data_IF_516250209742
#
_entry.id   IF_516250209742
#
_cell.length_a   1.000
_cell.length_b   1.000
_cell.length_c   1.000
_cell.angle_alpha   90.00
_cell.angle_beta   90.00
_cell.angle_gamma   90.00
#
_symmetry.space_group_name_H-M   'P 1'
#
loop_
_entity.id
_entity.type
_entity.pdbx_description
1 polymer ?
#
# COMPACT_ATOMS: atom_id res chain seq x y z
N UNK A 1 17.72 15.79 15.93
CA UNK A 1 16.17 15.57 16.25
C UNK A 1 15.35 16.55 15.50
N UNK A 2 14.60 15.57 14.52
CA UNK A 2 14.18 15.89 13.08
C UNK A 2 12.73 15.62 13.58
N UNK A 3 11.90 16.49 13.43
CA UNK A 3 10.07 16.18 13.72
C UNK A 3 9.82 16.87 12.72
N UNK A 4 9.45 15.72 11.77
CA UNK A 4 8.38 15.91 10.71
C UNK A 4 7.29 14.70 10.68
N UNK A 5 6.48 15.96 11.13
CA UNK A 5 4.83 15.60 11.09
C UNK A 5 4.61 14.82 9.64
N UNK A 6 4.67 13.19 9.28
CA UNK A 6 4.22 12.82 8.02
C UNK A 6 3.09 12.49 8.58
N UNK A 7 1.51 13.40 8.31
CA UNK A 7 -0.03 13.13 7.80
C UNK A 7 0.45 12.12 6.52
N UNK A 8 0.69 11.10 6.55
CA UNK A 8 0.66 10.17 5.32
C UNK A 8 -0.54 9.50 4.43
N UNK A 9 -0.77 10.30 3.45
CA UNK A 9 -2.31 9.84 3.01
C UNK A 9 -1.92 8.13 1.49
N UNK A 10 -0.92 7.87 1.77
CA UNK A 10 -0.39 6.10 1.64
C UNK A 10 0.69 6.19 2.39
N UNK A 11 1.17 4.61 2.52
CA UNK A 11 2.49 4.26 2.83
C UNK A 11 2.79 3.75 1.52
N UNK A 12 3.58 4.14 0.65
CA UNK A 12 3.77 3.96 -1.02
C UNK A 12 5.37 2.70 0.01
N UNK A 13 5.34 1.53 -0.38
CA UNK A 13 6.58 0.71 -0.88
C UNK A 13 6.37 0.58 -2.90
N UNK A 14 7.14 1.49 -3.59
CA UNK A 14 6.83 1.48 -4.83
C UNK A 14 8.32 0.64 -5.67
N UNK A 15 8.89 -0.48 -6.25
CA UNK A 15 10.14 -0.32 -7.07
C UNK A 15 9.76 0.84 -8.09
N UNK A 16 10.67 1.63 -7.98
CA UNK A 16 11.29 2.60 -9.23
C UNK A 16 10.13 2.37 -10.17
N UNK A 17 9.32 3.21 -10.36
CA UNK A 17 8.36 2.76 -11.97
C UNK A 17 8.94 4.38 -12.47
N UNK A 18 9.71 3.57 -13.41
CA UNK A 18 10.99 4.92 -13.54
C UNK A 18 9.90 6.04 -14.29
N UNK A 19 9.80 7.08 -14.30
CA UNK A 19 9.30 8.31 -14.78
C UNK A 19 10.19 8.35 -16.14
N UNK A 20 11.22 7.77 -16.24
CA UNK A 20 12.13 8.05 -17.77
C UNK A 20 11.51 6.92 -18.46
N UNK A 21 11.19 6.72 -19.31
CA UNK A 21 11.00 5.98 -20.84
C UNK A 21 11.67 4.58 -20.36
N UNK A 22 11.49 3.33 -20.30
CA UNK A 22 11.90 2.15 -20.42
C UNK A 22 13.21 1.71 -19.84
N UNK A 23 13.55 2.58 -18.77
CA UNK A 23 14.63 1.83 -17.78
C UNK A 23 14.21 0.67 -17.39
N UNK A 24 15.63 -0.06 -16.47
CA UNK A 24 15.45 -1.29 -16.20
C UNK A 24 14.74 -1.34 -15.36
N UNK A 25 13.30 -2.11 -14.58
CA UNK A 25 12.71 -2.10 -13.40
C UNK A 25 14.21 -3.22 -12.47
N UNK A 26 14.14 -2.49 -11.36
CA UNK A 26 14.52 -3.06 -10.42
C UNK A 26 13.75 -4.06 -9.47
N UNK A 27 14.48 -5.11 -8.44
CA UNK A 27 13.83 -5.57 -7.35
C UNK A 27 14.25 -4.84 -6.45
N UNK A 28 12.80 -5.59 -5.33
CA UNK A 28 13.42 -5.06 -3.96
C UNK A 28 12.56 -6.63 -3.16
N UNK A 29 13.67 -6.89 -2.10
CA UNK A 29 13.35 -7.73 -1.31
C UNK A 29 13.98 -7.84 -0.11
N UNK A 30 13.08 -8.76 0.59
CA UNK A 30 13.67 -8.93 1.92
C UNK A 30 13.00 -7.78 3.28
N UNK A 31 12.05 -7.60 3.26
CA UNK A 31 11.08 -6.50 3.72
C UNK A 31 10.64 -6.50 4.70
N UNK A 32 11.64 -6.86 6.03
CA UNK A 32 10.03 -6.67 7.40
C UNK A 32 9.66 -5.35 8.02
N UNK A 33 8.74 -5.24 8.11
CA UNK A 33 7.84 -4.40 8.91
C UNK A 33 7.69 -5.13 10.28
N UNK A 34 8.05 -4.07 11.11
CA UNK A 34 7.60 -4.99 12.38
C UNK A 34 7.04 -3.60 13.24
N UNK A 35 6.11 -3.96 14.26
CA UNK A 35 5.50 -3.05 15.44
C UNK A 35 5.41 -1.43 14.87
N UNK A 36 4.48 -1.95 13.55
CA UNK A 36 4.03 -0.27 13.00
C UNK A 36 2.98 0.04 13.44
N UNK A 37 2.18 0.98 14.12
CA UNK A 37 0.86 1.45 13.97
C UNK A 37 1.35 2.50 13.10
N UNK A 38 -0.53 2.59 12.40
CA UNK A 38 -0.59 3.54 11.52
C UNK A 38 -2.04 3.86 11.45
N UNK A 39 -1.87 5.31 10.78
CA UNK A 39 -3.76 5.76 10.21
C UNK A 39 -3.40 6.48 8.94
N UNK A 40 -3.98 5.70 7.76
CA UNK A 40 -4.25 6.01 6.85
C UNK A 40 -5.39 6.35 5.96
N UNK A 41 -5.83 6.85 4.65
CA UNK A 41 -6.74 7.28 4.72
C UNK A 41 -7.26 5.63 3.52
N UNK A 42 -5.86 5.48 2.45
CA UNK A 42 -6.34 4.33 1.62
C UNK A 42 -5.39 2.85 2.15
N UNK A 43 -5.11 3.03 3.37
CA UNK A 43 -4.66 1.88 3.61
C UNK A 43 -2.95 1.49 3.17
N UNK A 44 -2.55 0.40 3.04
CA UNK A 44 -0.87 -0.02 2.35
C UNK A 44 -1.57 -0.28 0.89
N UNK A 45 -0.34 0.32 -0.01
CA UNK A 45 -0.24 0.01 -1.19
C UNK A 45 1.19 -0.49 -1.70
N UNK A 46 1.58 -1.60 -1.99
CA UNK A 46 2.70 -2.48 -2.39
C UNK A 46 2.43 -3.06 -3.92
N UNK A 47 3.02 -2.20 -4.70
CA UNK A 47 3.56 -2.11 -6.31
C UNK A 47 4.62 -2.37 -6.65
N UNK A 48 4.93 -3.54 -7.12
CA UNK A 48 6.04 -4.14 -7.79
C UNK A 48 5.45 -4.00 -9.66
N UNK A 49 6.39 -4.42 -10.30
CA UNK A 49 6.15 -4.50 -11.60
C UNK A 49 6.53 -5.88 -12.50
N UNK A 50 6.15 -5.87 -13.48
CA UNK A 50 6.28 -7.33 -14.34
C UNK A 50 7.98 -8.01 -14.53
N UNK A 51 8.62 -6.72 -14.71
CA UNK A 51 10.25 -6.91 -14.55
C UNK A 51 11.05 -6.97 -13.26
N UNK A 52 10.21 -6.30 -12.10
CA UNK A 52 10.92 -5.88 -10.70
C UNK A 52 9.48 -6.18 -9.64
N UNK A 53 9.34 -7.47 -9.17
CA UNK A 53 9.16 -7.92 -8.61
C UNK A 53 8.95 -7.17 -7.02
N UNK A 54 8.23 -7.63 -6.47
CA UNK A 54 8.02 -6.68 -4.35
C UNK A 54 8.33 -8.15 -3.87
N UNK A 55 9.91 -8.73 -3.51
CA UNK A 55 9.66 -10.21 -2.75
C UNK A 55 9.75 -10.36 -1.43
N UNK A 56 8.93 -11.52 -0.72
CA UNK A 56 9.81 -11.49 0.63
C UNK A 56 9.42 -10.69 1.77
N UNK A 57 8.49 -9.97 1.81
CA UNK A 57 7.91 -8.93 2.43
C UNK A 57 6.99 -9.60 3.74
N UNK A 58 7.44 -9.34 5.14
CA UNK A 58 6.62 -9.37 6.29
C UNK A 58 6.27 -8.79 7.11
N UNK A 59 5.22 -8.70 7.26
CA UNK A 59 3.99 -7.76 8.10
C UNK A 59 4.27 -8.59 9.94
N UNK A 60 4.91 -8.03 10.45
CA UNK A 60 4.90 -8.33 12.12
C UNK A 60 4.45 -7.73 13.42
N UNK A 61 3.38 -7.82 13.61
CA UNK A 61 2.53 -6.70 14.61
C UNK A 61 2.05 -5.59 14.00
N UNK A 62 1.54 -5.54 13.19
CA UNK A 62 0.76 -4.51 12.78
C UNK A 62 -0.76 -3.47 13.11
N UNK A 63 -0.69 -2.74 13.70
CA UNK A 63 -1.96 -2.14 13.95
C UNK A 63 -2.27 -0.81 12.76
N UNK A 64 -3.30 -0.99 12.06
CA UNK A 64 -3.77 -0.07 10.80
C UNK A 64 -5.10 0.56 10.88
N UNK A 65 -5.46 1.14 10.99
CA UNK A 65 -6.42 2.21 10.88
C UNK A 65 -6.96 3.06 10.22
N UNK A 66 -7.41 2.39 9.31
CA UNK A 66 -8.01 2.82 7.45
C UNK A 66 -9.25 4.23 8.33
N UNK A 67 -8.80 5.21 8.18
CA UNK A 67 -10.07 6.37 8.47
C UNK A 67 -10.13 7.16 6.99
N UNK A 68 -11.53 7.43 6.52
CA UNK A 68 -11.57 8.36 5.26
C UNK A 68 -11.82 9.63 5.81
N UNK A 69 -11.52 10.79 5.58
CA UNK A 69 -11.12 12.58 5.64
C UNK A 69 -11.02 13.08 4.36
N UNK A 70 -10.56 12.60 3.51
CA UNK A 70 -11.20 13.38 2.42
C UNK A 70 -12.41 13.22 1.44
N UNK A 71 -13.41 13.99 0.46
CA UNK A 71 -13.75 13.52 -0.25
C UNK A 71 -14.07 12.98 -1.52
N UNK A 72 -12.71 12.28 -1.73
CA UNK A 72 -12.70 11.99 -2.97
C UNK A 72 -13.15 10.78 -2.93
N UNK A 73 -13.67 9.52 -4.31
CA UNK A 73 -13.71 8.71 -4.07
C UNK A 73 -12.60 7.51 -3.63
N UNK A 74 -13.08 6.60 -3.12
CA UNK A 74 -12.05 5.67 -3.08
C UNK A 74 -11.94 4.32 -4.06
N UNK A 75 -10.98 4.16 -3.75
CA UNK A 75 -10.65 2.83 -5.13
C UNK A 75 -9.94 3.34 -6.27
N UNK A 76 -9.58 4.61 -5.53
CA UNK A 76 -8.28 4.93 -6.64
C UNK A 76 -6.88 5.29 -5.78
N UNK A 77 -5.41 4.90 -6.80
CA UNK A 77 -4.25 4.49 -6.61
C UNK A 77 -3.43 5.22 -7.16
N UNK A 78 -2.67 6.20 -6.40
CA UNK A 78 -1.47 6.91 -7.20
C UNK A 78 -0.20 5.77 -8.16
N UNK A 79 -0.09 6.04 -9.10
CA UNK A 79 0.73 5.22 -9.46
C UNK A 79 2.57 5.49 -9.27
N UNK A 80 1.89 7.24 -9.15
CA UNK A 80 3.29 8.03 -9.82
C UNK A 80 4.67 8.12 -8.41
N UNK A 81 5.79 8.33 -8.53
CA UNK A 81 6.23 8.47 -10.03
C UNK A 81 6.05 6.86 -10.91
N UNK A 82 5.47 6.67 -11.34
CA UNK A 82 5.04 5.81 -12.58
C UNK A 82 4.50 6.31 -14.27
N UNK A 83 4.86 4.74 -15.23
CA UNK A 83 3.83 4.98 -16.44
C UNK A 83 2.79 5.27 -16.47
N UNK A 84 1.88 5.44 -15.17
CA UNK A 84 0.05 5.54 -15.38
C UNK A 84 -0.28 6.34 -13.82
N UNK A 85 -0.88 7.54 -14.34
CA UNK A 85 -1.29 8.22 -13.26
C UNK A 85 -1.99 7.55 -11.92
N UNK A 86 -3.39 7.77 -12.04
CA UNK A 86 -4.56 7.08 -10.90
C UNK A 86 -5.13 5.92 -11.58
N UNK A 87 -4.72 4.94 -10.97
CA UNK A 87 -5.33 3.74 -11.23
C UNK A 87 -6.83 3.03 -10.45
N UNK A 88 -7.30 2.86 -11.03
CA UNK A 88 -8.77 1.75 -10.17
C UNK A 88 -8.75 1.02 -9.66
N UNK A 89 -8.91 0.25 -8.73
CA UNK A 89 -8.49 -0.41 -7.33
C UNK A 89 -9.90 -0.34 -6.70
N UNK A 90 -9.93 -2.33 -5.91
CA UNK A 90 -10.54 -1.89 -4.78
C UNK A 90 -10.72 -0.89 -3.64
N UNK A 91 -11.20 -0.95 -2.65
CA UNK A 91 -11.08 -0.04 -1.27
C UNK A 91 -10.24 -0.64 -0.59
N UNK A 92 -9.33 -1.45 -0.79
CA UNK A 92 -8.85 -2.36 0.62
C UNK A 92 -8.28 -2.10 1.40
N UNK A 93 -7.64 -2.18 2.83
CA UNK A 93 -6.63 -1.95 3.74
C UNK A 93 -5.65 -2.20 3.17
N UNK A 94 -5.28 -3.37 2.37
CA UNK A 94 -3.91 -3.48 1.95
C UNK A 94 -4.10 -3.79 0.71
N UNK A 95 -3.60 -2.97 -0.34
CA UNK A 95 -3.42 -3.17 -1.98
C UNK A 95 -2.16 -3.88 -2.66
N UNK A 96 -1.93 -5.07 -3.31
CA UNK A 96 -0.87 -5.66 -3.60
C UNK A 96 -1.23 -6.08 -4.96
N UNK A 97 -0.07 -5.50 -6.07
CA UNK A 97 0.53 -6.01 -7.21
C UNK A 97 1.51 -6.50 -7.59
N UNK A 98 2.23 -7.46 -8.37
CA UNK A 98 3.56 -7.99 -9.14
C UNK A 98 4.09 -8.29 -7.55
N UNK A 99 3.80 -9.18 -6.23
CA UNK A 99 4.26 -9.38 -5.17
C UNK A 99 4.64 -11.23 -5.11
N UNK A 100 5.74 -11.63 -4.39
CA UNK A 100 5.99 -12.71 -4.58
C UNK A 100 6.50 -12.91 -2.61
N UNK A 101 5.72 -13.71 -2.05
CA UNK A 101 5.79 -13.81 -0.57
C UNK A 101 6.00 -12.88 0.41
N UNK A 102 4.73 -12.96 0.01
CA UNK A 102 4.04 -11.91 0.90
C UNK A 102 3.74 -12.88 2.34
N UNK A 103 4.49 -12.44 3.99
CA UNK A 103 3.52 -12.29 5.23
C UNK A 103 3.35 -12.25 6.09
N UNK A 104 2.47 -12.18 6.76
CA UNK A 104 1.52 -11.23 7.95
C UNK A 104 1.05 -12.37 9.29
N UNK A 105 1.97 -11.92 9.94
CA UNK A 105 2.18 -12.48 11.43
C UNK A 105 1.76 -11.56 12.64
N UNK A 106 0.90 -12.22 13.71
CA UNK A 106 0.83 -11.47 14.97
C UNK A 106 0.20 -10.11 14.28
N UNK A 107 -0.61 -9.77 13.39
CA UNK A 107 -1.62 -8.58 13.21
C UNK A 107 -2.40 -8.70 14.02
N UNK A 108 -2.30 -7.21 15.03
CA UNK A 108 -3.08 -6.86 16.31
C UNK A 108 -4.68 -6.37 15.44
N UNK A 109 -4.41 -5.78 14.43
CA UNK A 109 -5.83 -5.04 13.86
C UNK A 109 -5.54 -4.20 12.31
N UNK A 110 -6.88 -4.80 11.27
CA UNK A 110 -6.97 -3.73 10.36
C UNK A 110 -8.33 -3.39 10.55
N UNK A 111 -8.46 -1.72 10.95
CA UNK A 111 -10.35 -1.57 11.21
C UNK A 111 -10.26 -0.21 10.03
N UNK A 112 -11.64 0.07 9.57
CA UNK A 112 -11.82 1.07 9.16
C UNK A 112 -12.89 1.79 10.77
N UNK A 113 -12.41 3.13 10.69
CA UNK A 113 -13.40 4.01 10.96
C UNK A 113 -14.20 4.70 10.56
N UNK A 114 -15.45 5.00 10.93
CA UNK A 114 -16.70 6.41 10.21
C UNK A 114 -17.29 5.62 9.10
N UNK A 115 -17.45 4.00 9.44
CA UNK A 115 -17.72 3.50 8.22
C UNK A 115 -19.25 3.61 7.23
N UNK A 116 -18.96 4.60 5.90
CA UNK A 116 -20.47 4.73 5.36
C UNK A 116 -20.53 3.73 4.41
N UNK A 117 -20.04 3.17 3.56
CA UNK A 117 -19.79 3.08 1.90
C UNK A 117 -19.65 1.64 2.21
N UNK A 118 -20.16 0.86 1.86
CA UNK A 118 -20.45 -0.65 1.40
C UNK A 118 -19.07 -1.37 0.59
N UNK A 119 -18.19 -0.35 -0.16
CA UNK A 119 -17.04 -0.93 -0.82
C UNK A 119 -15.68 -0.82 -0.13
N UNK A 120 -15.73 -0.34 1.32
CA UNK A 120 -14.63 -0.57 2.28
C UNK A 120 -15.06 -1.47 3.45
N UNK A 121 -13.73 -1.69 3.99
CA UNK A 121 -14.00 -3.29 4.44
C UNK A 121 -13.54 -4.46 3.82
N UNK A 122 -12.60 -4.30 2.51
CA UNK A 122 -12.03 -5.35 2.19
C UNK A 122 -10.41 -5.24 2.72
N UNK A 123 -10.46 -6.09 3.89
CA UNK A 123 -8.81 -6.09 3.94
C UNK A 123 -8.01 -5.72 3.01
N UNK A 124 -7.56 -7.41 1.83
CA UNK A 124 -6.85 -7.40 1.27
C UNK A 124 -7.46 -7.32 -0.78
N UNK A 125 -6.21 -6.49 -1.30
CA UNK A 125 -6.85 -6.90 -3.07
C UNK A 125 -5.64 -7.03 -3.54
N UNK A 126 -5.75 -7.93 -4.39
CA UNK A 126 -4.81 -8.83 -5.08
C UNK A 126 -4.51 -8.61 -6.40
N UNK A 127 -3.47 -8.12 -7.60
CA UNK A 127 -3.22 -8.55 -7.94
C UNK A 127 -2.57 -9.21 -8.99
N UNK A 128 -2.33 -10.30 -9.69
CA UNK A 128 -1.00 -11.08 -10.28
C UNK A 128 -0.05 -10.41 -11.01
#
# INVERSE_FOLDING_TARGET
>A
MIRHGWESRAYYLCDNLSAILCSKEGSISNLPFINLTASSENGVILLGSKGGLLSNLRFSGMNLTCRRWANYPGGLVDYRPGCQDVVNHGAAGIIMEYIEGFEVENIVNIRWSNYQNELWGNPLDFRP
#
